data_IF_409693232069
#
_entry.id   IF_409693232069
#
_cell.length_a   1.000
_cell.length_b   1.000
_cell.length_c   1.000
_cell.angle_alpha   90.00
_cell.angle_beta   90.00
_cell.angle_gamma   90.00
#
_symmetry.space_group_name_H-M   'P 1'
#
loop_
_entity.id
_entity.type
_entity.pdbx_description
1 polymer ?
#
# COMPACT_ATOMS: atom_id res chain seq x y z
N UNK A 1 -0.46 55.32 -14.96
CA UNK A 1 0.64 54.88 -16.08
C UNK A 1 0.43 53.21 -16.03
N UNK A 2 0.66 52.14 -17.13
CA UNK A 2 -0.15 51.24 -17.13
C UNK A 2 0.45 49.68 -16.59
N UNK A 3 -0.20 48.36 -16.13
CA UNK A 3 -0.01 47.36 -16.03
C UNK A 3 1.29 46.47 -16.59
N UNK A 4 2.15 45.90 -16.23
CA UNK A 4 2.38 44.41 -16.04
C UNK A 4 2.66 42.92 -15.02
N UNK A 5 1.65 42.13 -15.54
CA UNK A 5 1.58 41.02 -14.72
C UNK A 5 1.99 39.98 -15.60
N UNK A 6 3.31 39.03 -15.61
CA UNK A 6 3.96 38.02 -15.50
C UNK A 6 5.52 37.17 -14.36
N UNK A 7 5.36 35.86 -14.40
CA UNK A 7 6.57 36.00 -13.58
C UNK A 7 5.71 34.54 -12.52
N UNK A 8 5.28 33.64 -12.58
CA UNK A 8 5.34 32.46 -11.57
C UNK A 8 6.17 31.69 -11.66
N UNK A 9 7.21 31.64 -10.77
CA UNK A 9 8.37 31.06 -10.90
C UNK A 9 8.15 29.83 -10.20
N UNK A 10 7.65 28.41 -10.79
CA UNK A 10 7.17 27.19 -10.41
C UNK A 10 8.43 26.60 -9.92
N UNK A 11 8.85 26.90 -8.51
CA UNK A 11 10.02 26.45 -7.86
C UNK A 11 9.41 24.37 -7.85
N UNK A 12 10.19 23.29 -8.52
CA UNK A 12 9.90 22.24 -7.94
C UNK A 12 9.82 21.77 -6.55
N UNK A 13 8.97 20.97 -6.24
CA UNK A 13 9.15 20.86 -4.77
C UNK A 13 10.91 19.89 -4.39
N UNK A 14 11.43 20.14 -3.06
CA UNK A 14 12.73 19.81 -2.98
C UNK A 14 12.70 17.88 -3.13
N UNK A 15 13.77 17.47 -3.99
CA UNK A 15 13.72 16.20 -3.93
C UNK A 15 13.90 15.55 -2.24
N UNK A 16 12.93 14.65 -2.20
CA UNK A 16 13.40 13.97 -0.62
C UNK A 16 14.31 13.12 -0.87
N UNK A 17 15.73 13.19 -0.80
CA UNK A 17 16.61 11.97 -0.53
C UNK A 17 16.37 11.87 0.92
N UNK A 18 15.31 10.64 1.43
CA UNK A 18 15.78 10.42 2.70
C UNK A 18 16.19 8.25 2.76
N UNK A 19 17.28 8.30 2.76
CA UNK A 19 17.79 6.55 3.18
C UNK A 19 16.59 5.61 2.73
N UNK A 20 16.99 4.70 1.60
CA UNK A 20 16.72 3.52 1.87
C UNK A 20 16.84 2.34 2.16
N UNK A 21 15.43 2.26 3.60
CA UNK A 21 16.12 0.95 4.39
C UNK A 21 17.08 0.54 3.82
N UNK A 22 17.81 -0.41 4.58
CA UNK A 22 18.89 -1.62 4.16
C UNK A 22 17.81 -2.58 4.79
N UNK A 23 17.12 -3.13 3.15
CA UNK A 23 16.46 -4.44 3.20
C UNK A 23 17.49 -6.06 3.94
N UNK A 24 17.08 -6.27 5.15
CA UNK A 24 17.35 -7.41 5.96
C UNK A 24 16.32 -8.19 4.86
N UNK A 25 17.28 -9.21 4.78
CA UNK A 25 16.73 -10.63 3.90
C UNK A 25 15.01 -11.12 4.97
N UNK A 26 13.85 -11.24 4.53
CA UNK A 26 12.74 -11.74 4.82
C UNK A 26 13.08 -13.32 5.35
N UNK A 27 13.50 -13.31 6.69
CA UNK A 27 13.71 -14.47 7.19
C UNK A 27 12.50 -15.19 7.17
N UNK A 28 12.74 -16.33 6.07
CA UNK A 28 11.26 -17.33 5.72
C UNK A 28 11.69 -18.59 6.83
N UNK A 29 10.17 -17.76 7.66
CA UNK A 29 9.29 -18.72 9.28
C UNK A 29 8.94 -19.88 8.59
N UNK A 30 9.65 -20.89 7.99
CA UNK A 30 9.94 -22.14 8.35
C UNK A 30 8.87 -23.13 9.12
N UNK A 31 7.59 -23.72 9.00
CA UNK A 31 7.23 -24.21 10.01
C UNK A 31 7.75 -25.67 10.32
N UNK A 32 9.13 -25.50 11.35
CA UNK A 32 9.99 -26.76 11.46
C UNK A 32 9.04 -27.86 11.97
N UNK A 33 8.53 -28.79 11.07
CA UNK A 33 8.05 -30.14 11.94
C UNK A 33 9.33 -31.14 11.69
N UNK A 34 9.64 -31.52 13.57
CA UNK A 34 10.43 -32.34 13.87
C UNK A 34 9.66 -33.46 13.92
N UNK A 35 10.63 -34.49 12.89
CA UNK A 35 10.50 -35.87 13.11
C UNK A 35 11.71 -36.36 13.98
N UNK A 36 10.83 -37.84 14.55
CA UNK A 36 11.82 -38.37 15.28
C UNK A 36 11.92 -39.54 14.70
N UNK A 37 13.32 -39.94 14.29
CA UNK A 37 13.87 -41.27 14.27
C UNK A 37 14.59 -41.52 15.48
N UNK A 38 14.04 -42.89 16.15
CA UNK A 38 14.29 -43.80 17.10
C UNK A 38 15.09 -44.70 16.26
N UNK A 39 16.57 -45.12 16.55
CA UNK A 39 17.43 -46.10 15.62
C UNK A 39 17.43 -47.36 17.13
N UNK A 40 16.97 -48.20 17.31
CA UNK A 40 17.08 -49.14 18.30
C UNK A 40 18.63 -50.10 17.76
N UNK A 41 19.54 -49.73 18.02
CA UNK A 41 20.73 -50.35 17.98
C UNK A 41 20.88 -51.26 18.87
N UNK A 42 20.21 -52.60 18.69
CA UNK A 42 20.38 -53.60 19.39
C UNK A 42 21.85 -54.16 19.39
N UNK A 43 22.99 -53.89 19.94
CA UNK A 43 23.92 -54.72 20.12
C UNK A 43 23.52 -55.61 20.86
N UNK A 44 24.35 -56.76 20.58
CA UNK A 44 24.44 -57.87 21.64
C UNK A 44 25.13 -58.52 22.74
N UNK A 45 24.55 -58.64 23.96
CA UNK A 45 24.72 -59.22 25.15
C UNK A 45 25.91 -60.40 25.10
N UNK A 46 26.90 -60.23 25.40
CA UNK A 46 27.68 -61.73 25.29
C UNK A 46 26.86 -62.30 26.81
N UNK A 47 26.92 -63.70 26.44
CA UNK A 47 27.08 -64.68 27.65
C UNK A 47 28.14 -65.80 26.97
N UNK A 48 28.59 -67.03 27.70
CA UNK A 48 29.39 -67.55 27.01
C UNK A 48 29.24 -69.05 26.19
N UNK A 49 29.79 -69.47 25.78
CA UNK A 49 29.84 -70.80 25.04
C UNK A 49 30.13 -71.93 25.75
N UNK A 50 30.05 -73.33 26.15
CA UNK A 50 30.96 -74.21 26.45
C UNK A 50 30.32 -75.99 25.36
N UNK A 51 31.13 -76.70 24.46
CA UNK A 51 30.59 -77.77 23.85
C UNK A 51 29.60 -79.35 24.14
N UNK A 52 28.87 -79.58 23.28
CA UNK A 52 29.03 -81.03 23.28
C UNK A 52 27.89 -81.59 24.58
N UNK A 53 27.40 -82.76 23.07
CA UNK A 53 27.36 -83.87 23.43
C UNK A 53 25.93 -84.66 23.30
N UNK A 54 25.19 -85.71 22.67
CA UNK A 54 24.38 -86.33 23.05
C UNK A 54 24.55 -87.48 24.57
N UNK A 55 23.45 -87.83 25.50
CA UNK A 55 22.92 -88.84 25.68
C UNK A 55 22.79 -89.02 27.51
N UNK A 56 21.67 -89.59 27.31
CA UNK A 56 20.57 -90.74 28.34
C UNK A 56 20.95 -90.90 29.87
N UNK A 57 20.05 -90.38 30.16
CA UNK A 57 19.05 -91.17 31.38
C UNK A 57 18.67 -91.04 33.06
N UNK A 58 17.50 -91.27 33.41
CA UNK A 58 16.90 -91.42 34.50
C UNK A 58 17.07 -90.85 36.01
N UNK A 59 15.75 -90.34 36.46
CA UNK A 59 14.94 -90.67 37.34
C UNK A 59 15.23 -90.00 38.97
N UNK A 60 13.84 -89.20 38.44
CA UNK A 60 13.27 -89.15 40.52
C UNK A 60 13.59 -88.14 41.20
N UNK A 61 12.69 -87.18 41.86
CA UNK A 61 11.99 -87.22 43.24
C UNK A 61 12.53 -86.62 44.15
N UNK A 62 11.33 -85.07 44.53
CA UNK A 62 10.55 -85.11 45.31
C UNK A 62 11.52 -83.58 46.39
N UNK A 63 10.76 -82.31 46.59
CA UNK A 63 10.41 -82.15 47.81
C UNK A 63 10.86 -80.58 48.30
N UNK A 64 9.86 -79.91 47.87
CA UNK A 64 9.18 -78.08 48.74
C UNK A 64 10.17 -77.49 49.27
N UNK A 65 9.99 -75.50 49.53
CA UNK A 65 10.85 -74.23 49.02
C UNK A 65 10.93 -73.91 50.62
N UNK A 66 11.87 -73.01 50.08
CA UNK A 66 11.35 -71.61 50.96
C UNK A 66 11.79 -70.46 50.11
N UNK A 67 11.34 -68.77 49.78
CA UNK A 67 11.32 -68.20 50.75
C UNK A 67 12.90 -67.42 50.78
N UNK A 68 12.96 -65.85 50.20
CA UNK A 68 11.72 -65.26 49.69
C UNK A 68 12.19 -63.45 49.80
N UNK A 69 12.30 -62.94 49.19
CA UNK A 69 11.76 -60.90 49.86
C UNK A 69 11.35 -60.78 48.15
N UNK A 70 11.00 -59.15 48.44
CA UNK A 70 9.38 -59.00 47.56
C UNK A 70 10.04 -58.16 46.27
N UNK A 71 9.72 -58.27 44.94
CA UNK A 71 9.70 -57.50 43.95
C UNK A 71 9.13 -55.72 44.43
N UNK A 72 10.26 -55.15 43.84
CA UNK A 72 9.88 -53.48 43.97
C UNK A 72 9.51 -53.85 42.34
N UNK A 73 7.75 -53.64 42.68
CA UNK A 73 7.14 -53.28 41.09
C UNK A 73 7.40 -52.06 39.91
N UNK A 74 8.57 -52.62 39.34
CA UNK A 74 9.04 -51.69 38.35
C UNK A 74 7.81 -50.98 37.73
N UNK A 75 8.01 -49.40 37.73
CA UNK A 75 6.09 -48.92 37.34
C UNK A 75 6.69 -49.44 35.38
N UNK A 76 6.07 -49.71 34.57
CA UNK A 76 6.13 -50.04 33.12
C UNK A 76 6.21 -48.84 32.39
N UNK A 77 7.56 -48.23 32.31
CA UNK A 77 7.54 -46.72 31.49
C UNK A 77 6.53 -46.57 30.34
N UNK A 78 5.69 -45.93 30.63
CA UNK A 78 4.14 -45.49 29.59
C UNK A 78 4.60 -44.59 28.44
N UNK A 79 5.97 -44.43 28.72
CA UNK A 79 6.25 -43.76 26.68
C UNK A 79 7.58 -44.83 26.36
N UNK A 80 7.82 -45.46 25.09
CA UNK A 80 8.54 -45.76 24.50
C UNK A 80 9.88 -45.08 24.33
N UNK A 81 10.07 -44.17 24.24
CA UNK A 81 10.92 -43.22 23.94
C UNK A 81 11.16 -42.45 25.28
N UNK A 82 12.17 -41.81 25.94
CA UNK A 82 12.83 -40.98 27.09
C UNK A 82 13.35 -40.05 26.11
N UNK A 83 14.08 -38.74 27.48
CA UNK A 83 14.81 -37.11 26.56
C UNK A 83 16.01 -38.48 26.41
N UNK A 84 16.48 -38.98 27.04
CA UNK A 84 18.07 -39.82 26.88
C UNK A 84 17.97 -40.68 25.56
N UNK A 85 16.89 -40.65 24.76
CA UNK A 85 17.47 -41.92 23.87
C UNK A 85 17.44 -40.64 22.54
N UNK A 86 17.21 -39.34 22.68
CA UNK A 86 17.32 -38.64 21.70
C UNK A 86 18.57 -38.17 21.14
N UNK A 87 19.61 -38.56 20.99
CA UNK A 87 21.00 -38.67 20.75
C UNK A 87 21.44 -37.16 19.88
N UNK A 88 20.79 -36.67 18.93
CA UNK A 88 21.30 -35.59 18.08
C UNK A 88 19.41 -35.48 17.85
N UNK A 89 19.49 -33.50 17.53
CA UNK A 89 18.56 -32.71 16.51
C UNK A 89 19.23 -31.99 15.71
N UNK A 90 18.37 -33.23 14.65
CA UNK A 90 19.16 -31.97 13.14
C UNK A 90 18.17 -31.83 11.98
N UNK A 91 17.88 -30.47 12.22
CA UNK A 91 16.87 -30.37 11.18
C UNK A 91 17.20 -30.73 9.66
N UNK A 92 16.14 -31.79 9.56
CA UNK A 92 16.71 -32.29 8.29
C UNK A 92 15.47 -30.92 7.05
N UNK A 93 16.07 -29.84 6.35
CA UNK A 93 15.90 -28.98 5.46
C UNK A 93 15.25 -29.82 4.61
N UNK A 94 14.05 -29.81 4.12
CA UNK A 94 12.98 -30.66 3.37
C UNK A 94 12.73 -30.12 2.03
N UNK A 95 13.43 -28.69 1.79
CA UNK A 95 12.85 -27.58 0.66
C UNK A 95 14.08 -26.59 0.54
N UNK A 96 15.14 -27.51 0.14
CA UNK A 96 16.30 -26.46 -0.39
C UNK A 96 16.15 -26.59 -2.02
N UNK A 97 15.39 -25.24 -1.96
CA UNK A 97 15.09 -24.96 -3.33
C UNK A 97 16.47 -25.17 -4.07
N UNK A 98 17.05 -25.49 -4.83
CA UNK A 98 18.07 -25.50 -5.77
C UNK A 98 18.52 -24.09 -6.29
N UNK A 99 19.46 -23.53 -5.90
CA UNK A 99 20.09 -21.95 -6.14
C UNK A 99 21.18 -22.06 -6.42
N UNK A 100 21.25 -21.61 -8.22
CA UNK A 100 22.54 -21.35 -9.12
C UNK A 100 23.53 -20.54 -8.39
N UNK A 101 24.70 -20.47 -8.03
CA UNK A 101 25.55 -19.74 -7.48
C UNK A 101 26.13 -18.69 -8.63
N UNK A 102 26.28 -19.44 -9.86
CA UNK A 102 26.37 -18.58 -11.23
C UNK A 102 25.96 -17.99 -11.42
N UNK A 103 24.11 -17.81 -10.86
CA UNK A 103 23.43 -17.37 -11.65
C UNK A 103 23.60 -16.24 -10.73
N UNK A 104 23.21 -16.07 -9.26
CA UNK A 104 23.75 -14.75 -8.36
C UNK A 104 24.83 -13.80 -8.39
N UNK A 105 26.17 -15.11 -8.44
CA UNK A 105 27.16 -14.33 -8.70
C UNK A 105 26.86 -13.02 -10.09
N UNK A 106 27.10 -13.74 -11.30
CA UNK A 106 26.28 -12.83 -12.09
C UNK A 106 25.36 -11.59 -12.03
N UNK A 107 24.47 -11.84 -11.11
CA UNK A 107 23.74 -10.89 -10.74
C UNK A 107 24.41 -9.73 -9.12
N UNK A 108 24.92 -10.27 -8.78
CA UNK A 108 25.86 -9.36 -8.03
C UNK A 108 26.69 -8.26 -8.03
N UNK A 109 27.87 -9.33 -9.27
CA UNK A 109 28.86 -8.28 -9.98
C UNK A 109 28.42 -7.36 -10.93
N UNK A 110 26.79 -7.74 -11.47
CA UNK A 110 26.14 -6.56 -11.98
C UNK A 110 26.03 -5.57 -11.25
N UNK A 111 25.35 -5.64 -10.02
CA UNK A 111 25.19 -4.83 -8.92
C UNK A 111 26.73 -3.82 -8.67
N UNK A 112 27.70 -4.06 -8.49
CA UNK A 112 29.06 -4.31 -7.64
C UNK A 112 29.45 -3.19 -8.69
N UNK A 113 29.31 -3.50 -9.93
CA UNK A 113 29.80 -3.07 -11.43
C UNK A 113 29.08 -1.68 -11.70
N UNK A 114 27.45 -1.32 -10.95
CA UNK A 114 26.75 0.03 -11.22
C UNK A 114 27.40 0.58 -10.12
N UNK A 115 27.61 0.24 -8.61
CA UNK A 115 27.83 1.01 -7.61
C UNK A 115 29.74 1.19 -7.99
N UNK A 116 30.29 1.00 -8.83
CA UNK A 116 31.48 1.51 -9.53
C UNK A 116 31.35 2.40 -10.24
N UNK A 117 30.02 2.68 -11.03
CA UNK A 117 29.52 3.73 -11.74
C UNK A 117 30.19 3.36 -13.01
N UNK A 118 30.31 2.00 -13.24
CA UNK A 118 30.41 1.00 -14.42
C UNK A 118 29.32 0.67 -15.42
N UNK A 119 28.51 1.62 -15.49
CA UNK A 119 26.86 1.17 -15.63
C UNK A 119 26.82 0.29 -17.03
N UNK A 120 27.84 0.12 -18.04
CA UNK A 120 27.63 -0.39 -19.10
C UNK A 120 27.50 -1.71 -18.76
N UNK A 121 28.60 -2.26 -18.37
CA UNK A 121 29.12 -3.66 -17.54
C UNK A 121 28.05 -3.63 -17.00
N UNK A 122 27.94 -3.18 -15.72
CA UNK A 122 26.97 -3.42 -15.06
C UNK A 122 25.21 -3.69 -15.48
N UNK A 123 25.07 -3.13 -16.66
CA UNK A 123 23.53 -3.74 -17.57
C UNK A 123 24.10 -4.79 -18.19
N UNK A 124 24.88 -4.75 -19.20
CA UNK A 124 25.18 -6.49 -19.58
C UNK A 124 24.85 -7.45 -18.60
N UNK A 125 26.04 -7.50 -17.42
CA UNK A 125 26.14 -8.66 -16.04
C UNK A 125 24.71 -8.63 -15.73
N UNK A 126 24.05 -7.72 -15.71
CA UNK A 126 22.69 -8.11 -15.13
C UNK A 126 21.47 -8.75 -16.54
N UNK A 127 21.39 -8.45 -17.42
CA UNK A 127 20.70 -9.23 -18.72
C UNK A 127 21.38 -10.27 -18.81
N UNK A 128 22.60 -10.77 -18.48
CA UNK A 128 23.62 -11.80 -18.64
C UNK A 128 22.53 -12.87 -17.08
N UNK A 129 22.59 -12.29 -15.67
CA UNK A 129 21.81 -12.78 -14.92
C UNK A 129 20.54 -12.81 -14.71
N UNK A 130 19.87 -12.55 -16.11
CA UNK A 130 18.81 -12.86 -15.87
C UNK A 130 18.11 -13.77 -17.15
N UNK A 131 19.26 -14.18 -18.14
CA UNK A 131 19.20 -15.08 -19.35
C UNK A 131 19.58 -16.33 -18.67
N UNK A 132 20.52 -16.15 -17.31
CA UNK A 132 20.77 -17.33 -16.60
C UNK A 132 19.96 -17.76 -15.64
N UNK A 133 19.35 -17.23 -15.33
CA UNK A 133 17.99 -17.36 -14.38
C UNK A 133 16.89 -18.02 -15.24
N UNK A 134 16.63 -17.46 -16.12
CA UNK A 134 15.39 -17.77 -16.99
C UNK A 134 15.81 -19.31 -18.22
N UNK A 135 17.21 -19.62 -17.79
CA UNK A 135 17.17 -20.84 -18.78
C UNK A 135 17.37 -21.94 -17.61
N UNK A 136 18.17 -21.69 -16.16
CA UNK A 136 18.20 -22.55 -15.36
C UNK A 136 17.28 -23.02 -14.63
N UNK A 137 16.25 -21.77 -14.51
CA UNK A 137 14.67 -22.06 -13.40
C UNK A 137 13.54 -22.25 -14.34
N UNK A 138 13.75 -21.89 -15.62
CA UNK A 138 12.25 -21.68 -16.26
C UNK A 138 11.94 -20.23 -16.09
N UNK A 139 11.28 -19.59 -17.14
CA UNK A 139 10.88 -18.21 -17.01
C UNK A 139 9.45 -18.07 -16.13
N UNK A 140 9.17 -19.37 -15.82
CA UNK A 140 7.84 -19.56 -14.81
C UNK A 140 8.67 -19.90 -13.14
N UNK A 141 9.22 -19.30 -12.64
CA UNK A 141 9.79 -19.46 -11.28
C UNK A 141 9.89 -18.22 -10.54
N UNK A 142 9.41 -18.71 -8.70
CA UNK A 142 9.93 -17.28 -8.17
C UNK A 142 11.05 -16.61 -7.98
N UNK A 143 12.50 -17.54 -8.14
CA UNK A 143 13.74 -16.94 -8.28
C UNK A 143 13.91 -15.71 -9.58
N UNK A 144 13.06 -16.16 -10.78
CA UNK A 144 12.70 -15.75 -11.79
C UNK A 144 12.27 -13.79 -11.67
N UNK A 145 11.20 -14.42 -10.77
CA UNK A 145 10.16 -13.39 -10.21
C UNK A 145 10.73 -11.97 -9.51
N UNK A 146 11.87 -12.22 -8.45
CA UNK A 146 12.87 -12.16 -7.51
C UNK A 146 13.93 -11.20 -8.33
N UNK A 147 14.55 -11.53 -9.53
CA UNK A 147 15.29 -11.10 -10.48
C UNK A 147 14.53 -9.82 -10.87
N UNK A 148 13.64 -10.31 -11.59
CA UNK A 148 12.73 -9.19 -12.46
C UNK A 148 12.30 -7.97 -11.55
N UNK A 149 11.94 -8.20 -10.14
CA UNK A 149 11.85 -6.58 -9.09
C UNK A 149 12.93 -6.51 -8.88
N UNK A 150 14.43 -7.15 -8.47
CA UNK A 150 15.72 -6.63 -8.03
C UNK A 150 15.92 -5.55 -9.40
N UNK A 151 15.91 -6.11 -10.80
CA UNK A 151 16.41 -5.74 -11.95
C UNK A 151 15.35 -4.20 -11.93
N UNK A 152 13.98 -4.33 -12.03
CA UNK A 152 12.95 -3.23 -11.53
C UNK A 152 13.43 -2.31 -11.06
N UNK A 153 13.88 -2.58 -9.99
CA UNK A 153 14.73 -1.58 -9.04
C UNK A 153 16.08 -0.95 -9.44
N UNK A 154 16.55 -1.91 -10.06
CA UNK A 154 17.83 -1.31 -10.58
C UNK A 154 17.89 -0.75 -11.45
N UNK A 155 17.45 -0.70 -12.55
CA UNK A 155 16.94 0.01 -13.52
C UNK A 155 16.12 1.51 -13.69
N UNK A 156 15.09 1.21 -12.67
CA UNK A 156 14.69 2.37 -11.99
C UNK A 156 15.63 3.98 -11.43
N UNK A 157 16.74 2.98 -10.42
CA UNK A 157 17.51 4.06 -10.22
C UNK A 157 18.90 4.41 -11.04
N UNK A 158 18.61 3.80 -11.91
CA UNK A 158 19.48 4.14 -13.38
C UNK A 158 18.71 5.31 -14.45
N UNK A 159 17.15 5.43 -14.15
CA UNK A 159 16.57 6.57 -14.56
C UNK A 159 16.08 5.86 -16.02
N UNK A 160 15.85 4.58 -16.07
CA UNK A 160 15.21 3.78 -17.09
C UNK A 160 13.86 3.30 -16.81
N UNK A 161 12.91 4.46 -17.27
CA UNK A 161 11.99 3.96 -16.55
C UNK A 161 11.09 3.29 -17.26
N UNK A 162 11.22 2.83 -18.25
CA UNK A 162 10.12 2.33 -19.65
C UNK A 162 10.50 0.94 -18.57
N UNK A 163 12.13 0.27 -18.64
CA UNK A 163 12.36 -0.71 -18.69
C UNK A 163 12.26 -1.06 -17.29
N UNK A 164 12.02 -0.54 -16.19
CA UNK A 164 11.97 -0.85 -14.73
C UNK A 164 9.80 -1.13 -14.40
N UNK A 165 9.25 -0.77 -15.59
CA UNK A 165 7.93 -0.36 -15.48
C UNK A 165 7.83 -1.85 -16.15
N UNK A 166 8.08 -2.27 -16.85
CA UNK A 166 8.33 -3.49 -18.26
C UNK A 166 8.54 -4.97 -17.54
N UNK A 167 9.95 -4.74 -16.55
CA UNK A 167 10.43 -5.68 -15.57
C UNK A 167 9.14 -6.17 -14.40
N UNK A 168 8.78 -4.85 -14.15
CA UNK A 168 7.72 -4.69 -12.60
C UNK A 168 7.01 -5.63 -12.96
N UNK A 169 5.94 -5.44 -14.39
CA UNK A 169 5.46 -6.39 -14.84
C UNK A 169 5.19 -7.63 -15.20
N UNK A 170 6.46 -8.34 -15.42
CA UNK A 170 6.95 -9.29 -15.55
C UNK A 170 7.08 -10.22 -14.56
N UNK A 171 7.69 -9.01 -13.73
CA UNK A 171 7.69 -9.97 -12.16
C UNK A 171 6.29 -10.21 -11.00
N UNK A 172 5.31 -9.49 -11.48
CA UNK A 172 3.80 -9.42 -11.13
C UNK A 172 3.43 -10.47 -11.55
N UNK A 173 3.55 -10.79 -12.71
CA UNK A 173 2.84 -12.01 -13.69
C UNK A 173 3.03 -13.50 -13.28
N UNK A 174 4.59 -13.75 -12.89
CA UNK A 174 5.73 -14.85 -12.97
C UNK A 174 5.16 -14.80 -10.89
N UNK A 175 5.08 -13.43 -10.29
CA UNK A 175 4.92 -14.19 -8.71
C UNK A 175 3.35 -14.57 -8.67
N UNK A 176 2.53 -13.47 -9.19
CA UNK A 176 0.98 -14.11 -9.02
C UNK A 176 0.60 -15.75 -9.40
N UNK A 177 1.51 -16.30 -10.51
CA UNK A 177 1.29 -17.55 -10.85
C UNK A 177 2.31 -18.69 -10.14
N UNK A 178 3.36 -18.35 -9.40
CA UNK A 178 4.43 -19.23 -8.48
C UNK A 178 4.26 -18.82 -7.22
N UNK A 179 3.58 -17.92 -6.72
CA UNK A 179 3.50 -17.64 -5.45
C UNK A 179 2.32 -17.33 -5.33
N UNK A 180 1.43 -16.91 -5.76
CA UNK A 180 -0.10 -16.57 -5.73
C UNK A 180 -0.06 -15.04 -5.55
N UNK A 181 -1.21 -14.82 -5.98
CA UNK A 181 -1.71 -13.29 -5.78
C UNK A 181 -2.13 -12.88 -4.15
N UNK A 182 -2.19 -13.42 -2.91
CA UNK A 182 -2.23 -13.22 -1.90
C UNK A 182 -0.69 -13.53 -1.26
N UNK A 183 0.18 -13.49 -1.89
CA UNK A 183 1.26 -13.58 -1.53
C UNK A 183 1.99 -12.23 -0.87
N UNK A 184 3.09 -11.98 0.13
CA UNK A 184 3.87 -11.05 0.47
C UNK A 184 4.59 -10.15 -0.94
N UNK A 185 5.22 -11.08 -1.54
CA UNK A 185 6.12 -11.07 -2.82
C UNK A 185 5.08 -10.34 -3.67
N UNK A 186 4.11 -11.22 -4.52
CA UNK A 186 3.16 -10.25 -5.34
C UNK A 186 2.92 -8.85 -4.53
N UNK A 187 2.37 -8.67 -3.42
CA UNK A 187 1.87 -7.91 -2.92
C UNK A 187 3.02 -6.38 -2.94
N UNK A 188 4.10 -7.14 -2.78
CA UNK A 188 5.67 -5.60 -2.86
C UNK A 188 5.09 -5.55 -4.12
N UNK A 189 5.39 -6.37 -5.21
CA UNK A 189 5.71 -6.17 -6.97
C UNK A 189 4.51 -5.23 -7.37
N UNK A 190 3.79 -5.12 -6.82
CA UNK A 190 2.11 -4.13 -7.03
C UNK A 190 2.35 -2.73 -6.62
N UNK A 191 3.40 -2.75 -5.44
CA UNK A 191 3.73 -1.40 -5.06
C UNK A 191 5.01 -0.57 -5.55
N UNK A 192 5.82 -1.59 -6.05
CA UNK A 192 6.99 -1.23 -6.96
C UNK A 192 6.53 -0.63 -8.03
N UNK A 193 5.65 -1.37 -8.73
CA UNK A 193 5.19 -1.16 -10.00
C UNK A 193 3.84 0.47 -9.80
N UNK A 194 3.21 0.60 -8.74
CA UNK A 194 2.51 1.46 -8.45
C UNK A 194 3.62 3.11 -8.05
N UNK A 195 4.67 2.76 -7.61
CA UNK A 195 5.98 3.53 -7.47
C UNK A 195 6.38 4.16 -8.75
N UNK A 196 6.57 3.16 -9.59
CA UNK A 196 7.19 3.22 -10.90
C UNK A 196 6.26 4.10 -11.82
N UNK A 197 4.83 3.98 -11.82
CA UNK A 197 4.02 4.37 -12.78
C UNK A 197 3.97 6.10 -12.38
N UNK A 198 3.61 6.25 -11.08
CA UNK A 198 4.02 7.59 -10.76
C UNK A 198 4.28 8.39 -11.21
N UNK A 199 6.35 8.02 -10.96
CA UNK A 199 7.08 8.92 -11.71
C UNK A 199 7.51 9.00 -12.86
N UNK A 200 6.97 7.56 -13.79
CA UNK A 200 6.69 8.18 -15.26
C UNK A 200 5.60 9.12 -15.73
N UNK A 201 4.46 9.70 -14.83
CA UNK A 201 3.55 10.06 -14.68
C UNK A 201 2.62 10.08 -14.69
N UNK A 202 2.21 8.42 -14.97
CA UNK A 202 0.59 7.68 -14.69
C UNK A 202 0.65 7.49 -13.32
N UNK A 203 -0.01 8.76 -12.68
CA UNK A 203 -0.64 8.69 -10.96
C UNK A 203 -2.39 8.17 -10.96
N UNK A 204 -2.88 7.95 -12.26
CA UNK A 204 -3.91 6.98 -12.33
C UNK A 204 -4.18 5.73 -12.24
N UNK A 205 -3.25 5.26 -12.94
CA UNK A 205 -2.46 3.69 -12.92
C UNK A 205 -1.85 3.00 -11.51
N UNK A 206 -1.23 4.06 -11.34
CA UNK A 206 -0.58 4.09 -9.83
C UNK A 206 -1.52 4.10 -8.68
N UNK A 207 -2.23 4.59 -8.42
CA UNK A 207 -3.25 4.58 -7.62
C UNK A 207 -4.15 3.43 -7.46
N UNK A 208 -4.53 3.09 -8.75
CA UNK A 208 -5.07 1.66 -9.24
C UNK A 208 -4.05 0.45 -8.29
N UNK A 209 -3.30 0.65 -8.74
CA UNK A 209 -2.52 -0.84 -8.42
C UNK A 209 -2.20 -0.47 -6.44
N UNK A 210 -1.99 0.83 -5.85
CA UNK A 210 -1.52 1.01 -4.83
C UNK A 210 -2.98 1.03 -4.00
N UNK A 211 -4.77 0.93 -4.62
CA UNK A 211 -5.48 0.49 -4.07
C UNK A 211 -6.00 -1.16 -4.26
N UNK A 212 -5.42 -1.38 -5.03
CA UNK A 212 -5.38 -3.07 -5.27
C UNK A 212 -4.28 -3.99 -4.03
N UNK A 213 -3.26 -3.63 -4.01
CA UNK A 213 -2.51 -4.13 -3.04
C UNK A 213 -2.89 -4.02 -1.44
N UNK A 214 -3.31 -3.00 -1.21
CA UNK A 214 -3.88 -2.51 0.22
C UNK A 214 -5.30 -3.14 0.18
N UNK A 215 -6.17 -3.71 -0.62
CA UNK A 215 -7.22 -4.87 -0.75
C UNK A 215 -6.41 -5.92 -0.02
N UNK A 216 -5.61 -6.80 -0.75
CA UNK A 216 -4.89 -7.87 -0.51
C UNK A 216 -4.15 -7.45 0.71
N UNK A 217 -3.41 -6.36 1.11
CA UNK A 217 -3.02 -6.19 2.55
C UNK A 217 -3.92 -6.23 4.01
N UNK A 218 -4.95 -5.71 3.63
CA UNK A 218 -6.08 -6.07 4.30
C UNK A 218 -6.47 -7.27 4.34
N UNK A 219 -6.46 -8.06 3.92
CA UNK A 219 -6.99 -9.24 3.76
C UNK A 219 -5.51 -10.15 4.91
N UNK A 220 -4.38 -10.18 4.22
CA UNK A 220 -3.27 -11.45 4.65
C UNK A 220 -2.95 -10.67 5.78
N UNK A 221 -2.80 -9.81 6.37
CA UNK A 221 -2.09 -8.77 7.10
C UNK A 221 -3.41 -8.48 8.49
N UNK A 222 -4.22 -8.20 7.98
CA UNK A 222 -5.49 -7.01 8.89
C UNK A 222 -5.16 -5.67 8.26
N UNK A 223 -6.09 -4.94 9.25
CA UNK A 223 -6.13 -3.35 8.65
C UNK A 223 -5.19 -2.71 9.45
N UNK A 224 -4.59 -3.08 10.84
CA UNK A 224 -3.83 -2.34 11.60
C UNK A 224 -2.33 -2.29 11.27
N UNK A 225 -1.81 -2.83 10.30
CA UNK A 225 -0.28 -3.26 10.14
C UNK A 225 0.48 -2.57 9.63
N UNK A 226 1.53 -2.19 10.35
CA UNK A 226 2.38 -0.30 10.16
C UNK A 226 3.03 -0.48 8.81
N UNK A 227 3.32 -1.02 7.87
CA UNK A 227 3.62 -1.20 6.82
C UNK A 227 2.50 -0.58 5.71
N UNK A 228 1.27 -1.02 5.72
CA UNK A 228 0.27 -0.45 5.49
C UNK A 228 0.21 1.21 5.66
N UNK A 229 0.58 1.92 6.80
CA UNK A 229 1.01 3.30 6.93
C UNK A 229 1.47 4.12 5.72
N UNK A 230 2.77 3.30 5.29
CA UNK A 230 3.68 3.75 3.76
C UNK A 230 2.70 3.54 2.89
N UNK A 231 2.14 2.94 2.34
CA UNK A 231 1.05 2.29 1.37
C UNK A 231 0.14 3.83 0.98
N UNK A 232 -0.58 3.80 2.06
CA UNK A 232 -1.95 4.60 2.14
C UNK A 232 -0.93 6.24 2.26
N UNK A 233 -0.25 6.46 2.96
CA UNK A 233 0.53 7.40 2.46
C UNK A 233 1.31 7.95 1.00
N UNK A 234 1.72 7.27 0.82
CA UNK A 234 2.13 6.88 -0.86
C UNK A 234 0.91 7.05 -1.73
N UNK A 235 -0.32 6.54 -1.42
CA UNK A 235 -1.31 6.79 -2.19
C UNK A 235 -1.81 8.10 -1.85
N UNK A 236 -1.89 8.90 -0.77
CA UNK A 236 -2.61 9.84 -0.75
C UNK A 236 -1.69 11.07 -1.36
N UNK A 237 -0.45 10.83 -1.05
CA UNK A 237 0.38 11.65 -2.96
C UNK A 237 -0.26 11.72 -4.17
N UNK A 238 -0.11 10.27 -4.48
CA UNK A 238 -0.37 10.14 -5.62
C UNK A 238 -2.26 11.10 -5.79
N UNK A 239 -3.06 11.05 -5.01
CA UNK A 239 -4.28 12.05 -5.15
C UNK A 239 -4.01 13.53 -4.98
N UNK A 240 -2.86 13.72 -4.33
CA UNK A 240 -2.12 15.66 -4.56
C UNK A 240 -1.82 15.70 -5.91
N UNK A 241 -1.28 14.28 -6.17
CA UNK A 241 -0.61 15.20 -7.86
C UNK A 241 -1.75 14.77 -8.66
N UNK A 242 -2.86 14.10 -8.70
CA UNK A 242 -4.15 13.99 -9.31
C UNK A 242 -5.15 15.93 -8.90
N UNK A 243 -4.50 15.90 -8.01
CA UNK A 243 -5.27 17.79 -7.29
C UNK A 243 -6.14 17.21 -6.87
N UNK A 244 -6.48 15.30 -6.56
CA UNK A 244 -7.79 15.16 -5.60
C UNK A 244 -7.66 15.85 -3.95
N UNK A 245 -7.19 16.94 -3.80
CA UNK A 245 -7.13 17.39 -2.66
C UNK A 245 -7.94 16.66 -1.19
N UNK A 246 -9.48 16.64 -1.59
CA UNK A 246 -9.98 16.50 -0.32
C UNK A 246 -10.13 14.80 0.52
N UNK A 247 -10.07 13.98 -0.90
CA UNK A 247 -9.93 12.54 -1.13
C UNK A 247 -8.39 12.44 -0.51
N UNK A 248 -7.14 12.67 -0.89
CA UNK A 248 -5.78 12.90 -0.15
C UNK A 248 -6.10 13.15 1.35
N UNK A 249 -6.82 14.14 1.97
CA UNK A 249 -6.68 14.68 3.15
C UNK A 249 -7.61 12.74 4.00
N UNK A 250 -8.69 12.69 3.62
CA UNK A 250 -9.25 11.54 3.84
C UNK A 250 -7.88 9.80 4.15
N UNK A 251 -7.61 10.10 3.29
CA UNK A 251 -5.86 9.34 3.12
C UNK A 251 -5.27 9.36 4.18
N UNK A 252 -4.71 10.71 4.27
CA UNK A 252 -3.88 11.20 5.21
C UNK A 252 -4.15 10.65 6.90
N UNK A 253 -5.65 10.99 7.19
CA UNK A 253 -6.06 10.78 8.28
C UNK A 253 -6.47 9.36 8.50
N UNK A 254 -6.72 8.84 7.70
CA UNK A 254 -6.43 7.07 8.17
C UNK A 254 -4.96 6.45 8.33
N UNK A 255 -4.17 7.18 7.60
CA UNK A 255 -2.91 6.93 7.52
C UNK A 255 -2.44 7.70 9.02
N UNK A 256 -2.80 8.10 9.40
CA UNK A 256 -2.11 8.82 11.07
C UNK A 256 -3.17 7.55 12.19
N UNK A 257 -4.46 7.35 11.70
CA UNK A 257 -4.83 6.79 12.81
C UNK A 257 -4.74 5.24 12.49
N UNK A 258 -4.06 4.58 11.46
CA UNK A 258 -3.20 3.47 12.50
C UNK A 258 -2.35 3.50 12.85
N UNK A 259 -1.10 4.91 12.39
CA UNK A 259 0.19 5.42 13.27
C UNK A 259 -0.27 5.30 14.59
N UNK A 260 -1.47 5.85 14.80
CA UNK A 260 -1.92 6.05 16.51
C UNK A 260 -2.19 4.91 17.09
N UNK A 261 -2.64 3.91 16.34
CA UNK A 261 -2.78 2.57 16.73
C UNK A 261 -1.52 1.88 17.17
N UNK A 262 -0.45 1.82 15.98
CA UNK A 262 0.49 0.67 16.21
C UNK A 262 1.59 1.94 16.65
N UNK A 263 2.05 2.81 17.21
CA UNK A 263 3.07 3.51 17.05
C UNK A 263 2.78 4.69 18.69
N UNK A 264 1.09 4.93 18.77
CA UNK A 264 1.11 5.88 19.57
C UNK A 264 1.18 7.01 19.41
N UNK A 265 0.88 7.73 20.30
CA UNK A 265 0.43 9.87 19.57
C UNK A 265 1.69 10.48 19.81
N UNK A 266 2.13 9.95 20.76
CA UNK A 266 3.70 10.70 20.95
C UNK A 266 4.86 10.33 20.27
N UNK A 267 4.75 9.38 18.82
CA UNK A 267 5.87 8.91 18.26
C UNK A 267 6.23 9.72 17.22
N UNK A 268 7.57 9.81 17.00
CA UNK A 268 8.06 10.73 16.09
C UNK A 268 7.55 10.52 14.48
N UNK A 269 7.23 9.24 14.04
CA UNK A 269 6.65 8.69 13.47
C UNK A 269 4.69 9.10 12.93
N UNK A 270 4.23 9.34 14.22
CA UNK A 270 2.88 9.93 14.49
C UNK A 270 3.21 11.49 14.10
N UNK A 271 3.98 11.85 14.92
CA UNK A 271 4.66 13.57 14.19
C UNK A 271 4.99 13.80 12.83
N UNK A 272 5.60 13.03 11.86
CA UNK A 272 5.68 13.00 10.55
C UNK A 272 4.30 13.09 10.01
N UNK A 273 3.41 11.84 9.77
CA UNK A 273 1.79 12.18 9.56
C UNK A 273 1.22 13.34 9.67
N UNK A 274 0.81 13.77 10.85
CA UNK A 274 0.52 14.83 11.44
C UNK A 274 1.38 16.37 10.91
N UNK A 275 2.35 16.08 10.34
CA UNK A 275 3.10 17.14 9.44
C UNK A 275 2.37 16.76 8.39
N UNK A 276 2.45 16.01 7.71
CA UNK A 276 1.77 15.66 6.08
C UNK A 276 0.52 16.02 6.04
N UNK A 277 0.07 15.61 7.00
CA UNK A 277 -1.64 15.74 7.09
C UNK A 277 -2.04 17.70 7.22
N UNK A 278 -1.29 18.13 8.10
CA UNK A 278 -1.23 19.68 8.22
C UNK A 278 -1.11 20.38 6.89
N UNK A 279 0.08 19.84 5.84
CA UNK A 279 0.28 20.12 4.79
C UNK A 279 -0.80 19.94 3.35
N UNK A 280 -1.42 18.03 3.55
CA UNK A 280 -2.91 18.40 3.27
C UNK A 280 -3.97 19.26 3.30
N UNK A 281 -4.30 19.59 4.30
CA UNK A 281 -5.23 20.00 4.95
C UNK A 281 -4.83 21.88 4.47
N UNK A 282 -3.63 22.09 4.34
CA UNK A 282 -3.20 23.47 3.75
C UNK A 282 -3.40 23.36 2.24
N UNK A 283 -3.36 22.45 1.39
CA UNK A 283 -4.12 22.17 0.15
C UNK A 283 -5.93 22.06 -0.42
N UNK A 284 -6.72 21.30 0.73
CA UNK A 284 -7.60 21.33 1.01
C UNK A 284 -8.23 22.67 1.34
N UNK A 285 -7.62 23.54 1.34
CA UNK A 285 -7.86 25.01 1.81
C UNK A 285 -8.47 25.11 3.77
N UNK A 286 -8.07 24.52 4.44
CA UNK A 286 -8.52 24.34 5.71
C UNK A 286 -7.46 24.82 6.50
N UNK A 287 -7.19 26.30 6.43
CA UNK A 287 -5.93 27.30 6.82
C UNK A 287 -5.77 27.08 8.58
N UNK A 288 -7.17 26.26 9.41
CA UNK A 288 -7.14 26.22 10.45
C UNK A 288 -6.80 24.94 11.30
N UNK A 289 -7.64 24.13 10.49
CA UNK A 289 -6.88 22.55 10.68
C UNK A 289 -5.66 21.97 10.12
N UNK A 290 -4.98 22.97 9.27
CA UNK A 290 -3.70 22.99 8.80
C UNK A 290 -2.57 23.29 9.64
N UNK A 291 -3.47 24.55 10.05
CA UNK A 291 -2.38 25.13 11.80
C UNK A 291 -2.39 24.33 12.71
N UNK A 292 -3.20 23.92 13.37
CA UNK A 292 -3.81 22.87 14.47
C UNK A 292 -2.62 21.69 14.68
N UNK A 293 -2.63 21.13 13.23
CA UNK A 293 -1.99 19.57 13.31
C UNK A 293 -0.60 20.11 13.17
N UNK A 294 -0.29 20.86 12.47
CA UNK A 294 1.22 21.31 12.40
C UNK A 294 2.10 22.13 13.84
N UNK A 295 1.19 22.20 14.57
CA UNK A 295 0.88 22.68 15.71
C UNK A 295 1.57 21.11 16.92
N UNK A 296 0.35 20.50 16.65
CA UNK A 296 0.42 18.81 17.38
C UNK A 296 1.71 17.87 16.41
N UNK A 297 2.21 18.40 15.77
CA UNK A 297 3.37 17.96 15.28
C UNK A 297 4.74 18.58 15.64
N UNK A 298 4.56 19.78 15.78
CA UNK A 298 5.66 20.31 16.72
C UNK A 298 6.20 20.30 18.01
N UNK A 299 4.92 20.34 18.32
CA UNK A 299 4.81 19.31 19.60
C UNK A 299 5.38 18.22 20.31
N UNK A 300 5.34 17.45 19.89
CA UNK A 300 5.49 16.59 19.52
C UNK A 300 6.98 16.27 19.31
N UNK A 301 7.35 16.69 18.30
CA UNK A 301 8.87 16.65 17.52
C UNK A 301 9.71 17.97 18.80
N UNK A 302 9.40 18.76 19.02
CA UNK A 302 9.77 19.40 20.27
C UNK A 302 10.28 18.40 21.59
N UNK A 303 9.28 17.76 21.76
CA UNK A 303 9.33 16.80 23.28
C UNK A 303 10.27 15.64 22.76
N UNK A 304 10.37 14.45 21.95
CA UNK A 304 10.63 13.82 21.51
C UNK A 304 12.87 14.01 20.94
N UNK A 305 13.07 14.67 20.04
CA UNK A 305 13.94 15.49 19.45
C UNK A 305 14.52 16.67 19.87
N UNK A 306 13.79 17.56 20.32
CA UNK A 306 14.66 18.73 20.74
C UNK A 306 14.19 19.79 20.16
N UNK A 307 14.34 20.70 20.44
CA UNK A 307 14.87 22.23 19.83
C UNK A 307 15.32 22.24 18.67
N UNK A 308 16.77 21.52 18.61
CA UNK A 308 17.80 21.49 17.54
C UNK A 308 17.93 20.51 16.61
N UNK A 309 16.77 19.48 16.41
CA UNK A 309 16.35 18.81 15.31
C UNK A 309 16.31 19.09 13.85
N UNK A 310 16.65 18.86 13.20
CA UNK A 310 15.74 19.40 11.63
C UNK A 310 14.62 18.84 11.45
N UNK A 311 13.66 17.94 11.63
CA UNK A 311 12.47 18.45 11.78
C UNK A 311 11.19 19.41 12.57
N UNK A 312 12.05 18.96 14.00
CA UNK A 312 11.44 20.50 14.59
C UNK A 312 11.85 21.09 14.12
N UNK A 313 12.58 22.18 13.18
CA UNK A 313 13.01 23.68 12.85
C UNK A 313 12.11 24.16 11.53
N UNK A 314 12.16 22.60 10.63
CA UNK A 314 11.18 22.10 9.42
C UNK A 314 9.96 22.25 9.88
N UNK A 315 9.23 21.96 11.06
CA UNK A 315 8.11 21.83 11.59
C UNK A 315 7.52 23.29 12.14
N UNK A 316 8.44 23.92 12.68
CA UNK A 316 8.58 25.26 13.03
C UNK A 316 8.47 26.75 11.93
N UNK A 317 9.19 26.28 10.77
CA UNK A 317 9.40 27.26 9.96
C UNK A 317 8.00 27.38 8.94
N UNK A 318 7.55 26.32 9.07
CA UNK A 318 6.44 25.60 8.38
C UNK A 318 4.84 26.10 9.30
N UNK A 319 4.93 26.09 10.64
CA UNK A 319 3.54 26.58 11.34
C UNK A 319 3.77 27.95 11.24
N UNK A 320 5.14 28.70 10.95
CA UNK A 320 4.96 30.50 10.56
C UNK A 320 4.46 30.76 9.56
N UNK A 321 4.71 29.95 8.34
CA UNK A 321 4.42 29.97 6.82
C UNK A 321 2.64 29.88 7.35
N UNK A 322 2.52 28.69 7.97
CA UNK A 322 0.85 28.68 8.08
C UNK A 322 -0.34 29.32 8.58
N UNK A 323 0.64 30.16 9.77
CA UNK A 323 0.14 30.67 10.65
C UNK A 323 -0.15 32.59 9.68
N UNK A 324 0.91 33.06 9.22
CA UNK A 324 0.91 33.77 8.44
C UNK A 324 -0.57 34.10 7.31
N UNK A 325 -0.15 33.08 6.73
CA UNK A 325 -1.20 32.31 5.52
C UNK A 325 -2.52 32.91 5.85
N UNK A 326 -2.69 31.96 7.50
CA UNK A 326 -4.51 31.87 7.73
C UNK A 326 -4.93 33.17 7.74
N UNK A 327 -3.92 33.89 8.63
CA UNK A 327 -4.33 35.26 9.39
C UNK A 327 -4.02 36.22 8.21
N UNK A 328 -3.55 36.25 6.90
CA UNK A 328 -3.96 37.33 5.97
C UNK A 328 -5.14 36.69 4.97
N UNK A 329 -5.69 35.58 5.08
CA UNK A 329 -6.59 34.70 4.74
C UNK A 329 -7.86 35.29 5.41
N UNK A 330 -7.08 35.50 6.85
CA UNK A 330 -8.46 36.23 7.44
C UNK A 330 -8.64 37.48 7.31
N UNK A 331 -7.82 38.08 7.25
CA UNK A 331 -7.85 39.68 7.14
C UNK A 331 -8.07 40.03 5.41
N UNK A 332 -7.65 39.61 4.41
CA UNK A 332 -8.46 39.49 3.40
C UNK A 332 -10.56 38.99 3.76
N UNK A 333 -10.47 38.15 4.02
CA UNK A 333 -12.07 38.02 4.10
C UNK A 333 -12.72 39.00 5.13
N UNK A 334 -12.07 39.38 6.04
CA UNK A 334 -12.89 40.45 7.41
C UNK A 334 -12.55 42.01 6.06
N UNK A 335 -11.95 42.01 5.45
CA UNK A 335 -11.49 42.94 4.48
C UNK A 335 -12.86 43.16 3.66
N UNK A 336 -12.67 42.03 2.89
CA UNK A 336 -14.21 41.68 1.91
C UNK A 336 -15.48 41.77 2.79
N UNK A 337 -15.57 41.33 3.89
CA UNK A 337 -16.62 41.52 4.45
C UNK A 337 -17.19 43.15 4.71
N UNK A 338 -16.18 43.57 5.30
CA UNK A 338 -16.24 45.17 5.67
C UNK A 338 -16.70 45.84 4.19
N UNK A 339 -15.85 45.86 2.90
CA UNK A 339 -15.85 46.50 1.66
C UNK A 339 -17.47 45.99 1.44
N UNK A 340 -18.01 44.83 1.36
CA UNK A 340 -19.41 44.62 1.14
C UNK A 340 -20.48 44.95 2.15
N UNK A 341 -19.94 45.42 3.08
CA UNK A 341 -21.09 46.20 3.83
C UNK A 341 -21.17 47.74 4.09
N UNK A 342 -19.80 47.96 3.57
CA UNK A 342 -19.45 49.55 3.38
C UNK A 342 -20.56 49.81 1.68
N UNK A 343 -20.48 48.87 0.60
CA UNK A 343 -20.82 48.71 -0.61
C UNK A 343 -22.80 48.89 -0.42
N UNK A 344 -23.02 48.83 0.91
CA UNK A 344 -24.23 48.81 0.98
C UNK A 344 -25.57 48.10 -0.21
N UNK A 345 -24.87 46.77 -0.53
CA UNK A 345 -25.80 46.28 -1.13
C UNK A 345 -26.67 45.21 -0.54
N UNK A 346 -28.29 46.05 -0.26
CA UNK A 346 -29.01 45.32 0.73
C UNK A 346 -29.54 44.64 -0.15
N UNK A 347 -29.45 43.08 -0.21
CA UNK A 347 -30.98 42.46 -1.21
C UNK A 347 -32.12 42.53 0.30
N UNK A 348 -32.69 42.64 -0.01
CA UNK A 348 -34.18 42.34 0.88
C UNK A 348 -33.90 41.41 1.93
N UNK A 349 -33.47 40.72 3.26
CA UNK A 349 -33.80 39.74 3.82
C UNK A 349 -35.23 39.11 3.17
N UNK A 350 -35.63 38.47 3.26
CA UNK A 350 -36.70 37.29 3.12
C UNK A 350 -37.06 36.78 4.84
N UNK A 351 -38.50 37.71 5.52
CA UNK A 351 -38.45 37.70 7.04
C UNK A 351 -38.70 36.59 7.27
N UNK A 352 -37.91 35.93 8.51
CA UNK A 352 -38.05 34.64 9.04
C UNK A 352 -39.50 35.04 9.81
N UNK A 353 -40.85 34.63 8.98
CA UNK A 353 -42.02 34.79 9.01
C UNK A 353 -42.56 33.42 10.35
N UNK A 354 -42.68 33.85 11.49
CA UNK A 354 -42.89 32.28 12.71
C UNK A 354 -44.16 31.07 11.92
N UNK A 355 -43.49 30.62 12.02
CA UNK A 355 -45.17 29.42 11.54
C UNK A 355 -45.45 28.63 12.84
N UNK A 356 -47.11 29.10 13.06
CA UNK A 356 -47.88 28.28 13.33
C UNK A 356 -49.44 28.26 13.04
N UNK A 357 -49.95 27.31 12.30
CA UNK A 357 -51.03 27.32 11.47
C UNK A 357 -52.70 27.25 11.57
N UNK A 358 -52.95 28.21 10.62
CA UNK A 358 -54.41 27.81 10.52
C UNK A 358 -55.00 28.65 9.54
N UNK A 359 -55.51 27.57 8.84
CA UNK A 359 -57.12 27.76 7.84
C UNK A 359 -56.86 28.81 7.26
N UNK A 360 -57.15 28.21 5.33
CA UNK A 360 -57.19 29.28 4.41
C UNK A 360 -58.38 30.12 4.20
N UNK A 361 -58.84 31.20 3.72
CA UNK A 361 -59.42 31.62 2.49
C UNK A 361 -58.70 32.66 1.37
N UNK A 362 -58.70 32.68 0.62
CA UNK A 362 -59.10 33.68 -0.96
C UNK A 362 -58.15 34.86 -1.32
N UNK A 363 -57.95 34.64 -2.53
CA UNK A 363 -57.65 35.95 -3.26
C UNK A 363 -55.60 36.34 -3.74
N UNK A 364 -55.61 35.90 -5.11
CA UNK A 364 -54.58 36.16 -5.62
C UNK A 364 -54.64 36.78 -6.71
N UNK A 365 -53.76 38.07 -7.35
CA UNK A 365 -54.22 38.43 -8.70
C UNK A 365 -52.45 37.97 -9.20
N UNK A 366 -53.10 37.44 -10.22
CA UNK A 366 -51.89 37.51 -11.72
C UNK A 366 -50.62 37.88 -11.48
N UNK A 367 -49.53 36.66 -12.04
CA UNK A 367 -48.89 37.27 -13.10
C UNK A 367 -48.15 35.98 -14.04
N UNK A 368 -47.60 35.39 -14.94
CA UNK A 368 -47.38 34.71 -15.88
C UNK A 368 -46.58 33.87 -15.27
N UNK A 369 -46.11 32.17 -15.72
CA UNK A 369 -46.78 31.70 -17.14
C UNK A 369 -46.12 30.16 -17.26
N UNK A 370 -46.96 29.08 -16.95
CA UNK A 370 -46.87 27.77 -17.43
C UNK A 370 -47.94 27.19 -17.98
N UNK A 371 -47.84 26.05 -18.57
CA UNK A 371 -48.38 25.54 -19.98
C UNK A 371 -49.51 24.87 -19.21
N UNK A 372 -50.82 25.16 -19.12
CA UNK A 372 -52.13 24.70 -18.69
C UNK A 372 -52.74 23.29 -19.86
N UNK A 373 -52.07 22.35 -19.40
CA UNK A 373 -52.09 21.04 -19.78
C UNK A 373 -52.36 19.58 -18.95
N UNK A 374 -53.78 18.71 -19.63
CA UNK A 374 -53.78 17.93 -18.13
C UNK A 374 -52.85 16.85 -18.27
N UNK A 375 -52.47 16.31 -17.14
CA UNK A 375 -51.47 15.52 -16.77
C UNK A 375 -51.73 14.45 -17.79
N UNK A 376 -53.06 13.28 -17.57
CA UNK A 376 -53.64 12.57 -18.63
C UNK A 376 -52.99 13.22 -20.43
N UNK A 377 -53.58 14.16 -20.67
CA UNK A 377 -53.21 14.82 -22.08
C UNK A 377 -51.53 14.85 -22.33
N UNK A 378 -50.74 14.91 -21.24
CA UNK A 378 -49.13 14.65 -21.44
C UNK A 378 -48.86 13.46 -21.67
N UNK A 379 -49.17 12.33 -21.06
CA UNK A 379 -49.05 10.96 -20.68
C UNK A 379 -49.72 10.74 -22.08
N UNK A 380 -50.38 10.83 -22.50
CA UNK A 380 -51.03 10.43 -24.16
C UNK A 380 -50.03 10.91 -25.04
N UNK A 381 -49.68 11.93 -25.03
CA UNK A 381 -48.38 12.71 -25.67
C UNK A 381 -47.04 12.30 -25.39
N UNK A 382 -46.81 11.14 -24.85
CA UNK A 382 -45.20 10.68 -24.58
C UNK A 382 -45.47 9.31 -24.92
N UNK A 383 -46.96 8.60 -25.05
CA UNK A 383 -46.87 7.22 -25.61
C UNK A 383 -47.21 6.91 -27.37
N UNK A 384 -47.31 8.18 -27.84
CA UNK A 384 -47.43 7.76 -29.11
C UNK A 384 -48.35 7.11 -29.91
N UNK A 385 -49.34 8.12 -29.88
CA UNK A 385 -50.47 7.88 -30.98
C UNK A 385 -50.30 8.65 -32.30
N UNK A 386 -50.90 8.00 -33.41
CA UNK A 386 -50.83 8.84 -35.26
C UNK A 386 -52.25 9.46 -34.90
N UNK A 387 -52.74 10.50 -35.74
CA UNK A 387 -51.60 10.96 -36.82
C UNK A 387 -52.34 11.66 -37.68
N UNK A 388 -51.53 12.29 -39.22
CA UNK A 388 -52.17 12.82 -40.39
C UNK A 388 -52.68 14.32 -39.90
N UNK A 389 -52.59 14.96 -41.70
CA UNK A 389 -52.07 15.22 -42.96
C UNK A 389 -51.18 16.38 -43.40
N UNK A 390 -50.06 16.78 -44.30
CA UNK A 390 -49.79 17.05 -45.43
C UNK A 390 -50.40 18.71 -45.57
N UNK A 391 -49.60 19.29 -46.72
CA UNK A 391 -48.60 19.15 -47.87
C UNK A 391 -47.77 20.83 -47.67
N UNK A 392 -46.37 20.49 -48.02
CA UNK A 392 -45.61 21.41 -48.07
C UNK A 392 -45.22 21.98 -49.34
N UNK A 393 -45.17 22.92 -49.63
CA UNK A 393 -44.36 23.38 -51.45
C UNK A 393 -42.77 24.02 -51.32
N UNK A 394 -42.43 23.22 -52.55
CA UNK A 394 -40.67 24.17 -53.22
C UNK A 394 -39.94 25.06 -52.47
N UNK A 395 -38.85 24.91 -52.28
CA UNK A 395 -37.74 25.74 -52.50
C UNK A 395 -37.49 26.71 -53.08
N UNK A 396 -37.04 27.80 -53.47
CA UNK A 396 -35.26 27.34 -52.97
C UNK A 396 -35.08 28.99 -51.84
N UNK A 397 -33.33 29.11 -51.86
CA UNK A 397 -32.29 28.78 -51.90
C UNK A 397 -31.03 29.77 -51.69
N UNK A 398 -29.86 29.72 -51.54
CA UNK A 398 -28.44 30.57 -51.01
C UNK A 398 -28.38 30.41 -49.85
N UNK A 399 -27.12 30.41 -49.26
CA UNK A 399 -25.58 30.96 -49.70
C UNK A 399 -24.68 31.43 -48.50
N UNK A 400 -23.74 30.83 -48.30
CA UNK A 400 -23.03 31.44 -47.30
C UNK A 400 -22.01 32.57 -47.72
N UNK A 401 -21.81 33.46 -47.04
CA UNK A 401 -21.11 34.35 -47.62
C UNK A 401 -19.75 34.32 -46.98
N UNK A 402 -18.76 34.16 -47.29
CA UNK A 402 -17.52 34.24 -46.68
C UNK A 402 -16.62 35.29 -47.64
N UNK A 403 -15.96 36.45 -47.34
CA UNK A 403 -14.81 37.81 -47.59
C UNK A 403 -14.68 37.96 -49.46
N UNK A 404 -14.69 39.00 -49.76
CA UNK A 404 -14.09 40.21 -49.94
C UNK A 404 -13.88 41.42 -49.84
N UNK A 405 -13.13 41.80 -49.47
CA UNK A 405 -11.43 41.47 -49.21
C UNK A 405 -10.35 42.85 -49.76
N UNK A 406 -9.20 42.73 -49.70
CA UNK A 406 -7.66 43.08 -50.21
C UNK A 406 -6.83 42.38 -50.38
N UNK A 407 -5.63 42.18 -50.93
CA UNK A 407 -5.38 42.97 -52.04
C UNK A 407 -5.76 41.93 -52.96
#
# INVERSE_FOLDING_TARGET
>A
MSSTLSGANTRRPPAVARSLPSYGHPDPSERIRLRYTAIRCCSPQKTNGQANGESSNKKKKNKKPREGSPASTEAVPTTTFTSEDIVNVVPVVKHSCPRSALAEEALEAGRISLLQNQRKLGQELLLESLSLHEQIYGILHPEVARVYNSLSMLYYQLDDKEAAIELARKAIVVAERTVGVDSAETLLNYLNLSLFLHQAGDSKGALSYSKHALKLWKIIYGPDHPDSITTINNAAVMLQHLKAYHESRLWFEESLRVCETVFGRESVNSATLLFQLAQALALDQDSKGAVNRMRESYNVFLNELGPEDKNTKEAETWLEQLTQNAVSIAKHAKDAQARRIRSGIRFPAASTGTVQPATASGGRISSTGMDSRSIDELIKFIEGGEGQSKPSKKRPGQGNPKRRGRA
#
